data_IF_801201835273
#
_entry.id   IF_801201835273
#
_cell.length_a   1.000
_cell.length_b   1.000
_cell.length_c   1.000
_cell.angle_alpha   90.00
_cell.angle_beta   90.00
_cell.angle_gamma   90.00
#
_symmetry.space_group_name_H-M   'P 1'
#
loop_
_entity.id
_entity.type
_entity.pdbx_description
1 polymer ?
#
# COMPACT_ATOMS: atom_id res chain seq x y z
N UNK A 1 18.06 -2.99 30.39
CA UNK A 1 17.72 -2.27 29.49
C UNK A 1 17.05 -3.63 28.68
N UNK A 2 15.60 -3.01 28.37
CA UNK A 2 14.49 -4.02 27.92
C UNK A 2 15.05 -4.76 26.28
N UNK A 3 14.67 -5.86 25.91
CA UNK A 3 14.94 -5.99 24.27
C UNK A 3 13.96 -4.92 23.48
N UNK A 4 12.84 -4.54 23.88
CA UNK A 4 12.71 -3.47 23.23
C UNK A 4 13.14 -2.08 22.88
N UNK A 5 14.04 -1.63 24.30
CA UNK A 5 14.64 -0.47 24.40
C UNK A 5 15.79 -0.62 23.37
N UNK A 6 16.78 -2.05 23.60
CA UNK A 6 17.87 -2.18 22.42
C UNK A 6 17.28 -1.99 21.16
N UNK A 7 15.97 -2.43 20.67
CA UNK A 7 15.19 -2.36 19.26
C UNK A 7 15.03 -0.93 18.89
N UNK A 8 14.86 -0.49 19.67
CA UNK A 8 13.89 0.80 19.26
C UNK A 8 15.27 2.23 19.12
N UNK A 9 16.14 1.37 20.16
CA UNK A 9 17.71 2.68 20.41
C UNK A 9 18.52 1.79 18.55
N UNK A 10 18.53 1.03 18.20
CA UNK A 10 19.10 0.61 16.57
C UNK A 10 18.04 1.63 15.64
N UNK A 11 16.75 1.12 16.26
CA UNK A 11 15.74 1.94 14.83
C UNK A 11 16.17 3.54 15.01
N UNK A 12 16.23 4.43 16.00
CA UNK A 12 17.01 5.38 15.95
C UNK A 12 18.18 5.60 15.43
N UNK A 13 18.78 4.64 15.28
CA UNK A 13 20.35 5.15 14.45
C UNK A 13 19.69 4.60 13.27
N UNK A 14 18.81 3.96 12.45
CA UNK A 14 18.62 3.88 11.31
C UNK A 14 17.78 5.03 10.65
N UNK A 15 17.80 5.72 11.22
CA UNK A 15 16.59 6.92 11.34
C UNK A 15 16.97 7.45 9.66
N UNK A 16 18.28 7.63 9.29
CA UNK A 16 18.60 8.10 7.93
C UNK A 16 18.29 7.33 6.85
N UNK A 17 18.85 6.34 7.20
CA UNK A 17 18.44 4.88 6.52
C UNK A 17 17.28 4.73 5.92
N UNK A 18 16.22 4.91 6.88
CA UNK A 18 14.77 4.61 6.84
C UNK A 18 14.10 5.96 5.75
N UNK A 19 14.79 7.28 6.36
CA UNK A 19 14.45 8.38 5.47
C UNK A 19 14.63 7.83 4.07
N UNK A 20 15.73 7.76 3.84
CA UNK A 20 16.67 7.74 2.44
C UNK A 20 15.92 6.28 1.27
N UNK A 21 15.35 5.11 1.93
CA UNK A 21 14.83 4.19 1.61
C UNK A 21 13.82 4.81 1.13
N UNK A 22 12.68 5.14 1.95
CA UNK A 22 11.46 5.82 1.39
C UNK A 22 11.51 6.81 0.43
N UNK A 23 12.38 7.72 0.13
CA UNK A 23 12.73 8.45 -0.65
C UNK A 23 13.20 7.72 -1.98
N UNK A 24 13.82 7.33 -1.94
CA UNK A 24 13.76 6.10 -3.19
C UNK A 24 13.07 5.52 -4.11
N UNK A 25 12.32 5.12 -2.67
CA UNK A 25 10.81 4.00 -3.37
C UNK A 25 9.92 5.33 -3.90
N UNK A 26 9.59 6.32 -3.02
CA UNK A 26 8.74 7.41 -3.84
C UNK A 26 9.17 7.75 -5.08
N UNK A 27 10.82 7.91 -5.69
CA UNK A 27 10.81 8.30 -6.92
C UNK A 27 10.11 7.04 -8.09
N UNK A 28 9.83 5.88 -7.85
CA UNK A 28 9.45 5.04 -8.68
C UNK A 28 7.79 5.09 -8.62
N UNK A 29 6.84 5.56 -9.50
CA UNK A 29 5.85 5.60 -9.50
C UNK A 29 5.19 4.05 -9.54
N UNK A 30 4.55 4.00 -8.41
CA UNK A 30 3.44 2.67 -8.95
C UNK A 30 2.12 2.68 -8.99
N UNK A 31 1.48 3.38 -10.05
CA UNK A 31 0.29 3.48 -10.65
C UNK A 31 -0.49 2.22 -10.96
N UNK A 32 -1.74 2.05 -10.48
CA UNK A 32 -2.35 0.75 -11.28
C UNK A 32 -2.95 0.94 -12.78
N UNK A 33 -3.22 -0.01 -13.26
CA UNK A 33 -3.57 -0.07 -14.53
C UNK A 33 -4.72 0.60 -14.90
N UNK A 34 -5.84 0.57 -13.70
CA UNK A 34 -7.14 0.91 -13.57
C UNK A 34 -7.28 2.70 -13.27
N UNK A 35 -5.99 2.79 -13.10
CA UNK A 35 -5.71 4.60 -12.75
C UNK A 35 -4.73 5.03 -13.94
N UNK A 36 -4.65 4.06 -14.90
CA UNK A 36 -3.88 4.92 -16.09
C UNK A 36 -2.63 4.70 -16.07
N UNK A 37 -1.79 3.34 -14.72
CA UNK A 37 -0.31 3.68 -14.58
C UNK A 37 0.13 2.15 -15.27
N UNK A 38 1.40 2.27 -15.12
CA UNK A 38 1.83 1.03 -15.39
C UNK A 38 2.14 -0.27 -13.91
N UNK A 39 1.46 -0.14 -13.61
CA UNK A 39 1.69 -1.22 -11.64
C UNK A 39 2.45 -0.91 -11.35
N UNK A 40 3.25 -2.12 -10.13
CA UNK A 40 4.02 -1.83 -8.85
C UNK A 40 5.39 -2.61 -9.40
N UNK A 41 5.30 -2.71 -10.72
CA UNK A 41 6.34 -4.04 -11.13
C UNK A 41 7.87 -2.96 -10.98
N UNK A 42 8.20 -1.98 -10.80
CA UNK A 42 9.51 -0.89 -10.82
C UNK A 42 9.73 -0.96 -9.23
N UNK A 43 8.77 -0.54 -8.79
CA UNK A 43 9.00 -0.27 -7.44
C UNK A 43 9.07 -1.60 -6.46
N UNK A 44 8.39 -2.65 -7.01
CA UNK A 44 8.77 -3.95 -6.66
C UNK A 44 9.79 -4.49 -6.32
N UNK A 45 10.40 -4.20 -7.72
CA UNK A 45 12.16 -4.63 -8.20
C UNK A 45 13.27 -3.28 -7.07
N UNK A 46 12.55 -2.28 -6.83
CA UNK A 46 13.43 -1.36 -5.97
C UNK A 46 13.54 -1.89 -5.12
N UNK A 47 12.66 -2.48 -4.57
CA UNK A 47 12.05 -3.14 -3.15
C UNK A 47 13.21 -3.98 -2.87
N UNK A 48 12.88 -5.02 -3.96
CA UNK A 48 13.68 -6.25 -3.84
C UNK A 48 15.40 -5.97 -3.92
N UNK A 49 15.94 -4.68 -4.66
CA UNK A 49 17.20 -4.13 -4.88
C UNK A 49 17.68 -3.68 -3.49
N UNK A 50 16.35 -2.74 -3.02
CA UNK A 50 17.24 -2.29 -1.47
C UNK A 50 17.52 -3.09 -0.63
N UNK A 51 16.39 -4.40 -0.42
CA UNK A 51 16.70 -5.70 0.35
C UNK A 51 17.60 -6.79 -0.04
N UNK A 52 18.30 -7.26 -0.77
CA UNK A 52 18.57 -8.00 -1.30
C UNK A 52 19.98 -8.65 -0.83
N UNK A 53 21.08 -7.73 0.05
CA UNK A 53 21.82 -8.11 1.04
C UNK A 53 21.55 -7.86 2.64
N UNK A 54 19.87 -8.48 2.61
CA UNK A 54 19.41 -8.50 4.15
C UNK A 54 19.36 -9.76 4.34
N UNK A 55 19.39 -9.89 5.52
CA UNK A 55 19.55 -11.85 6.49
C UNK A 55 18.16 -11.87 6.21
N UNK A 56 17.06 -12.10 5.42
CA UNK A 56 15.47 -12.70 5.42
C UNK A 56 15.89 -13.87 5.10
N UNK A 57 15.16 -14.62 5.82
CA UNK A 57 15.24 -16.03 5.93
C UNK A 57 14.89 -16.52 4.29
N UNK A 58 13.69 -16.22 4.02
CA UNK A 58 12.78 -16.07 2.71
C UNK A 58 12.57 -15.18 2.09
N UNK A 59 12.77 -15.16 1.07
CA UNK A 59 12.14 -14.19 -0.24
C UNK A 59 11.15 -14.62 -1.39
N UNK A 60 9.88 -14.37 -1.38
CA UNK A 60 9.15 -14.60 -2.21
C UNK A 60 8.42 -14.04 -3.33
N UNK A 61 8.63 -13.45 -4.57
CA UNK A 61 7.81 -12.75 -5.34
C UNK A 61 6.59 -14.13 -6.09
N UNK A 62 5.30 -13.45 -6.04
CA UNK A 62 4.38 -13.77 -6.40
C UNK A 62 3.76 -12.84 -8.01
N UNK A 63 3.98 -13.66 -9.09
CA UNK A 63 3.08 -12.28 -10.10
C UNK A 63 1.89 -12.34 -10.03
N UNK A 64 1.00 -11.78 -9.77
CA UNK A 64 -0.68 -12.25 -10.12
C UNK A 64 -0.36 -11.63 -11.90
N UNK A 65 -0.84 -12.08 -12.75
CA UNK A 65 -1.43 -11.79 -14.10
C UNK A 65 -2.20 -10.67 -14.65
N UNK A 66 -1.73 -9.76 -15.04
CA UNK A 66 -2.61 -8.69 -15.74
C UNK A 66 -1.76 -7.83 -17.14
N UNK A 67 -2.44 -8.61 -18.22
CA UNK A 67 -1.86 -8.24 -19.42
C UNK A 67 -1.82 -6.75 -19.61
N UNK A 68 -2.43 -5.59 -19.06
CA UNK A 68 -2.39 -4.17 -18.83
C UNK A 68 -1.10 -3.67 -18.49
N UNK A 69 -0.51 -4.55 -17.14
CA UNK A 69 0.14 -3.89 -16.11
C UNK A 69 1.40 -4.08 -17.17
N UNK A 70 2.83 -3.46 -16.34
CA UNK A 70 4.16 -3.63 -16.95
C UNK A 70 4.71 -4.76 -16.66
N UNK A 71 5.47 -5.48 -17.89
CA UNK A 71 5.36 -7.23 -17.96
C UNK A 71 4.26 -7.95 -18.01
N UNK A 72 2.58 -7.60 -18.18
CA UNK A 72 1.69 -8.10 -18.18
C UNK A 72 1.65 -8.73 -16.33
N UNK A 73 2.21 -8.25 -15.14
CA UNK A 73 1.97 -8.80 -13.70
C UNK A 73 1.96 -7.64 -13.10
N UNK A 74 1.31 -8.26 -11.95
CA UNK A 74 1.26 -7.11 -10.53
C UNK A 74 2.01 -8.26 -9.55
N UNK A 75 2.85 -7.76 -9.01
CA UNK A 75 4.18 -8.33 -8.30
C UNK A 75 3.29 -8.27 -6.37
N UNK A 76 3.34 -9.17 -6.21
CA UNK A 76 3.74 -9.54 -4.18
C UNK A 76 4.69 -10.00 -3.87
N UNK A 77 5.13 -9.23 -3.42
CA UNK A 77 6.33 -10.18 -2.34
C UNK A 77 6.26 -10.30 -1.13
N UNK A 78 6.53 -11.64 -0.67
CA UNK A 78 6.71 -12.10 1.10
C UNK A 78 8.27 -12.48 1.66
N UNK A 79 8.34 -11.32 2.75
CA UNK A 79 9.62 -11.54 3.08
C UNK A 79 9.90 -11.93 4.18
N UNK A 80 10.31 -12.69 4.54
CA UNK A 80 10.51 -14.31 6.11
C UNK A 80 11.20 -13.70 7.12
N UNK A 81 11.05 -13.17 8.27
CA UNK A 81 11.58 -13.40 9.02
C UNK A 81 11.57 -14.91 10.03
N UNK A 82 12.27 -15.85 10.09
CA UNK A 82 12.01 -16.61 11.28
C UNK A 82 11.98 -16.15 12.94
N UNK A 83 11.37 -16.75 13.59
CA UNK A 83 10.96 -16.73 14.54
C UNK A 83 11.82 -17.94 15.00
N UNK A 84 12.38 -17.95 17.06
CA UNK A 84 13.06 -18.99 17.48
C UNK A 84 13.14 -20.05 16.84
N UNK A 85 11.72 -20.60 16.80
CA UNK A 85 11.32 -21.77 16.18
C UNK A 85 11.54 -22.14 14.37
N UNK A 86 12.30 -21.28 13.88
CA UNK A 86 12.31 -21.34 12.20
C UNK A 86 10.73 -21.12 11.86
N UNK A 87 10.79 -22.26 10.88
CA UNK A 87 9.10 -22.38 10.57
C UNK A 87 7.41 -22.62 10.99
N UNK A 88 8.02 -23.51 12.17
CA UNK A 88 7.29 -23.90 13.12
C UNK A 88 6.65 -22.79 14.06
N UNK A 89 7.16 -21.41 14.04
CA UNK A 89 7.06 -20.53 14.63
C UNK A 89 5.46 -19.89 14.20
N UNK A 90 4.62 -19.44 15.26
CA UNK A 90 3.31 -19.36 14.60
C UNK A 90 3.72 -17.80 13.95
N UNK A 91 3.00 -17.15 13.14
CA UNK A 91 3.48 -16.07 12.14
C UNK A 91 2.61 -14.69 12.50
N UNK A 92 3.24 -13.50 12.31
CA UNK A 92 2.68 -12.37 12.67
C UNK A 92 2.80 -11.88 10.87
N UNK A 93 1.42 -11.71 10.23
CA UNK A 93 2.07 -10.74 8.95
C UNK A 93 1.47 -9.35 8.86
N UNK A 94 2.45 -8.81 8.17
CA UNK A 94 2.75 -7.31 8.57
C UNK A 94 2.44 -6.78 6.94
N UNK A 95 1.47 -6.64 6.66
CA UNK A 95 0.78 -5.95 5.39
C UNK A 95 0.44 -4.91 4.71
N UNK A 96 1.44 -4.28 3.68
CA UNK A 96 1.38 -2.90 3.25
C UNK A 96 1.20 -3.25 1.86
N UNK A 97 0.82 -2.11 0.86
CA UNK A 97 0.88 -1.98 -0.26
C UNK A 97 2.22 -1.28 -0.54
N UNK A 98 2.43 -1.15 -2.23
CA UNK A 98 3.13 -1.15 -3.16
C UNK A 98 2.80 0.28 -4.02
N UNK A 99 1.42 0.38 -4.85
CA UNK A 99 0.59 1.47 -5.41
C UNK A 99 0.61 2.48 -4.81
N UNK A 100 -0.14 3.43 -5.23
CA UNK A 100 -0.14 5.29 -5.02
C UNK A 100 -1.37 5.07 -5.81
N UNK A 101 -2.36 6.16 -5.02
CA UNK A 101 -3.30 6.98 -6.24
C UNK A 101 -2.70 7.68 -7.22
N UNK A 102 -3.01 8.00 -8.22
CA UNK A 102 -2.48 9.22 -9.50
C UNK A 102 -2.12 10.78 -8.32
N UNK A 103 -1.20 11.21 -8.77
CA UNK A 103 -1.12 12.60 -8.26
C UNK A 103 -1.99 13.67 -8.15
N UNK A 104 -2.88 13.23 -9.24
CA UNK A 104 -4.16 14.40 -9.02
C UNK A 104 -3.38 15.65 -10.09
N UNK A 105 -4.23 17.00 -9.85
CA UNK A 105 -3.65 17.97 -10.46
C UNK A 105 -2.24 18.67 -9.95
N UNK A 106 -1.49 18.40 -10.27
CA UNK A 106 0.27 18.71 -10.65
C UNK A 106 0.39 20.10 -10.19
N UNK A 107 -0.47 21.40 -10.50
CA UNK A 107 -0.28 22.93 -10.02
C UNK A 107 -0.65 23.38 -8.26
N UNK A 108 -1.15 21.75 -7.89
CA UNK A 108 -1.37 22.05 -6.50
C UNK A 108 -0.45 21.19 -5.81
N UNK A 109 0.60 20.51 -6.20
CA UNK A 109 1.87 20.48 -6.13
C UNK A 109 2.71 21.47 -5.62
N UNK A 110 2.66 21.80 -4.32
CA UNK A 110 3.48 23.41 -4.16
C UNK A 110 4.69 23.15 -3.51
N UNK A 111 5.33 22.13 -2.61
CA UNK A 111 6.65 21.43 -1.76
C UNK A 111 7.40 20.83 -3.26
N UNK A 112 6.57 20.02 -3.77
CA UNK A 112 7.64 19.38 -4.67
C UNK A 112 7.35 18.59 -6.12
N UNK A 113 7.31 18.19 -6.87
CA UNK A 113 6.62 17.32 -7.76
C UNK A 113 6.46 15.94 -7.14
N UNK A 114 4.98 15.23 -7.26
CA UNK A 114 4.62 13.75 -6.58
C UNK A 114 5.92 12.82 -6.17
N UNK A 115 6.49 12.67 -7.45
CA UNK A 115 7.82 11.59 -7.19
C UNK A 115 9.40 12.28 -7.47
N UNK A 116 9.59 13.36 -6.84
CA UNK A 116 10.14 14.17 -6.49
C UNK A 116 10.72 14.77 -5.17
N UNK A 117 10.84 13.57 -4.38
CA UNK A 117 10.03 13.83 -2.87
C UNK A 117 11.57 14.64 -2.18
N UNK A 118 11.26 15.65 -1.28
CA UNK A 118 11.57 16.49 -0.63
C UNK A 118 11.78 16.16 1.38
N UNK A 119 12.52 16.31 2.02
CA UNK A 119 12.35 16.58 3.35
C UNK A 119 12.38 17.92 3.57
N UNK A 120 11.02 18.44 4.14
CA UNK A 120 10.83 20.07 4.67
C UNK A 120 10.52 19.73 5.91
N UNK A 121 10.90 20.60 6.59
CA UNK A 121 10.46 20.97 7.98
C UNK A 121 10.01 19.32 9.02
N UNK A 122 11.05 18.40 8.97
CA UNK A 122 11.40 17.15 9.16
C UNK A 122 10.33 16.65 8.66
N UNK A 123 9.65 16.91 7.62
CA UNK A 123 8.39 16.08 6.41
C UNK A 123 9.01 15.59 5.11
N UNK A 124 8.18 14.35 5.34
CA UNK A 124 8.83 14.07 3.31
C UNK A 124 7.44 14.18 2.88
N UNK A 125 7.85 14.91 1.64
CA UNK A 125 6.85 15.15 0.33
C UNK A 125 7.07 14.70 -0.40
N UNK A 126 6.15 13.97 -0.98
CA UNK A 126 5.78 12.99 -2.10
C UNK A 126 4.61 12.33 -2.10
N UNK A 127 4.73 11.59 -3.28
CA UNK A 127 3.25 10.65 -3.60
C UNK A 127 3.23 9.54 -3.20
N UNK A 128 2.94 8.74 -2.08
CA UNK A 128 3.10 7.82 -1.50
C UNK A 128 3.66 7.45 -0.18
N UNK A 129 3.88 8.63 0.41
CA UNK A 129 4.99 9.31 1.54
C UNK A 129 4.08 8.24 2.99
N UNK A 130 3.02 8.68 2.95
CA UNK A 130 1.93 8.30 4.11
C UNK A 130 1.25 6.99 3.44
N UNK A 131 0.84 7.02 2.57
CA UNK A 131 -0.29 6.06 2.05
C UNK A 131 0.39 5.24 0.72
N UNK A 132 1.09 4.30 0.84
CA UNK A 132 1.32 3.48 2.37
C UNK A 132 3.23 3.29 2.37
N UNK A 133 3.49 4.11 2.18
CA UNK A 133 4.98 4.16 1.71
C UNK A 133 5.84 4.28 3.02
N UNK A 134 5.41 5.27 4.47
CA UNK A 134 5.76 4.85 5.89
C UNK A 134 5.18 3.47 6.35
N UNK A 135 4.41 2.85 6.15
CA UNK A 135 4.19 2.12 7.02
C UNK A 135 5.09 0.35 6.34
N UNK A 136 4.92 0.48 5.33
CA UNK A 136 6.15 -0.30 4.21
C UNK A 136 7.81 0.04 4.68
N UNK A 137 7.90 1.25 4.97
CA UNK A 137 9.78 1.42 5.13
C UNK A 137 9.58 1.18 7.06
N UNK A 138 8.64 1.69 7.88
CA UNK A 138 8.32 1.06 9.22
C UNK A 138 8.37 0.07 9.30
N UNK A 139 7.73 -1.00 8.93
CA UNK A 139 7.97 -2.15 9.58
C UNK A 139 9.34 -3.07 8.99
N UNK A 140 9.88 -2.93 7.47
CA UNK A 140 10.68 -3.50 6.76
C UNK A 140 11.85 -3.20 8.06
N UNK A 141 12.04 -1.75 8.43
CA UNK A 141 13.18 -1.07 9.36
C UNK A 141 12.79 -2.00 10.51
N UNK A 142 11.61 -2.07 11.15
CA UNK A 142 11.72 -3.09 12.73
C UNK A 142 12.51 -4.40 12.38
N UNK A 143 12.18 -5.10 11.34
CA UNK A 143 12.67 -6.23 11.00
C UNK A 143 14.52 -6.18 10.44
N UNK A 144 14.45 -5.04 10.22
CA UNK A 144 16.62 -4.67 9.75
C UNK A 144 16.97 -4.50 11.52
N UNK A 145 16.40 -3.73 11.74
CA UNK A 145 16.61 -3.21 13.72
C UNK A 145 16.79 -4.93 13.98
N UNK A 146 16.56 -5.75 14.22
CA UNK A 146 16.16 -6.89 14.94
C UNK A 146 17.47 -8.37 14.11
N UNK A 147 17.85 -7.62 12.81
CA UNK A 147 18.60 -8.47 12.41
C UNK A 147 19.71 -7.87 12.52
N UNK A 148 20.25 -6.88 12.59
CA UNK A 148 21.42 -5.71 12.86
C UNK A 148 21.87 -6.77 14.47
N UNK A 149 20.80 -6.85 15.56
CA UNK A 149 20.76 -7.01 16.65
C UNK A 149 20.82 -8.28 16.81
N UNK A 150 21.11 -9.34 15.90
CA UNK A 150 20.88 -10.41 16.12
C UNK A 150 19.65 -11.06 16.76
N UNK A 151 18.69 -10.50 16.79
CA UNK A 151 17.92 -10.73 17.37
C UNK A 151 16.26 -11.76 16.58
N UNK A 152 15.83 -12.70 17.19
CA UNK A 152 14.74 -13.57 16.36
C UNK A 152 13.64 -13.43 17.50
N UNK A 153 12.75 -12.79 16.74
CA UNK A 153 10.99 -12.76 17.00
C UNK A 153 10.74 -14.38 17.69
N UNK A 154 9.86 -14.29 18.87
CA UNK A 154 8.95 -14.99 18.93
C UNK A 154 8.02 -15.69 17.99
N UNK A 155 7.25 -14.74 17.04
CA UNK A 155 6.58 -15.44 15.70
C UNK A 155 7.30 -14.64 14.66
N UNK A 156 7.34 -15.69 13.49
CA UNK A 156 7.64 -15.17 12.13
C UNK A 156 7.51 -14.51 11.64
N UNK A 157 8.30 -12.85 11.39
CA UNK A 157 7.26 -12.17 10.71
C UNK A 157 7.40 -12.13 8.96
N UNK A 158 6.46 -12.20 8.48
CA UNK A 158 6.17 -12.06 7.11
C UNK A 158 6.06 -10.68 6.68
N UNK A 159 6.60 -10.04 6.10
CA UNK A 159 6.41 -8.61 5.57
C UNK A 159 5.78 -8.76 4.14
N UNK A 160 4.59 -8.58 3.86
CA UNK A 160 3.74 -8.91 2.94
C UNK A 160 3.77 -7.41 1.99
N UNK A 161 4.22 -6.91 1.00
CA UNK A 161 3.88 -5.86 -0.07
C UNK A 161 3.70 -6.63 -1.01
N UNK A 162 2.10 -6.26 -1.06
CA UNK A 162 1.10 -6.14 -2.29
C UNK A 162 0.78 -5.28 -2.88
N UNK A 163 0.26 -5.37 -4.26
CA UNK A 163 -0.35 -4.54 -5.54
C UNK A 163 -2.33 -4.55 -5.09
N UNK A 164 -2.31 -3.36 -5.56
CA UNK A 164 -3.48 -3.28 -6.01
C UNK A 164 -4.46 -2.91 -5.01
N UNK A 165 -4.06 -2.61 -3.90
CA UNK A 165 -4.98 -2.19 -3.14
C UNK A 165 -5.80 -0.64 -3.42
N UNK A 166 -4.80 0.27 -3.34
CA UNK A 166 -6.02 1.62 -4.45
C UNK A 166 -7.24 1.05 -4.93
N UNK A 167 -6.57 0.00 -5.87
CA UNK A 167 -8.05 -0.13 -6.64
C UNK A 167 -8.78 -1.99 -6.47
N UNK A 168 -8.78 -2.09 -5.11
CA UNK A 168 -9.55 -3.42 -4.41
C UNK A 168 -9.07 -4.21 -3.93
N UNK A 169 -7.49 -4.39 -4.34
CA UNK A 169 -6.75 -5.70 -3.91
C UNK A 169 -6.83 -6.93 -4.66
N UNK A 170 -7.51 -6.33 -5.88
CA UNK A 170 -7.81 -8.03 -6.61
C UNK A 170 -6.78 -8.51 -7.41
N UNK A 171 -5.69 -7.92 -7.35
CA UNK A 171 -3.93 -8.41 -7.75
C UNK A 171 -3.17 -9.03 -6.94
N UNK A 172 -3.74 -8.16 -5.79
CA UNK A 172 -2.85 -8.07 -4.24
C UNK A 172 -3.01 -8.99 -3.57
N UNK A 173 -3.69 -8.95 -1.93
CA UNK A 173 -3.79 -9.86 -1.14
C UNK A 173 -5.23 -11.23 -1.42
N UNK A 174 -6.17 -10.42 -2.23
CA UNK A 174 -7.09 -11.45 -2.81
C UNK A 174 -6.61 -12.45 -3.69
N UNK A 175 -5.89 -11.82 -4.32
CA UNK A 175 -5.26 -12.80 -5.77
C UNK A 175 -4.42 -14.08 -4.90
N UNK A 176 -3.56 -13.40 -3.79
CA UNK A 176 -2.65 -14.55 -3.05
C UNK A 176 -3.97 -15.62 -2.03
N UNK A 177 -4.37 -14.72 -1.36
CA UNK A 177 -5.75 -16.06 -0.74
C UNK A 177 -6.49 -16.72 -1.74
N UNK A 178 -6.69 -16.20 -3.11
CA UNK A 178 -7.31 -17.54 -3.99
C UNK A 178 -6.85 -18.11 -4.54
N UNK A 179 -5.44 -18.08 -5.23
CA UNK A 179 -4.59 -18.81 -6.17
C UNK A 179 -3.15 -19.62 -5.14
N UNK A 180 -3.38 -18.85 -4.30
CA UNK A 180 -1.67 -19.43 -3.30
C UNK A 180 -2.65 -19.88 -1.68
N UNK A 181 -3.64 -20.26 -1.35
CA UNK A 181 -4.17 -20.50 -0.03
C UNK A 181 -3.49 -21.19 0.85
N UNK A 182 -2.43 -21.76 0.51
CA UNK A 182 -1.26 -22.31 1.22
C UNK A 182 -0.52 -21.32 1.76
N UNK A 183 -0.38 -20.19 1.64
CA UNK A 183 0.48 -19.64 2.47
C UNK A 183 0.10 -19.34 3.54
N UNK A 184 -0.92 -19.41 3.69
CA UNK A 184 -1.92 -18.80 5.30
C UNK A 184 -2.16 -20.07 5.86
N UNK A 185 -2.27 -19.65 7.33
CA UNK A 185 -2.46 -20.48 8.42
C UNK A 185 -3.67 -20.31 9.31
N UNK A 186 -4.17 -20.88 9.79
CA UNK A 186 -5.47 -20.44 10.44
C UNK A 186 -5.37 -19.52 12.07
N UNK A 187 -4.04 -20.01 12.03
CA UNK A 187 -3.36 -19.18 13.48
C UNK A 187 -2.47 -17.99 13.48
N UNK A 188 -2.38 -17.36 12.24
CA UNK A 188 -1.69 -16.41 11.59
C UNK A 188 -2.29 -14.74 12.46
N UNK A 189 -1.28 -14.18 13.07
CA UNK A 189 -1.82 -13.21 12.83
C UNK A 189 -1.93 -12.34 11.64
N UNK A 190 -2.28 -11.10 11.89
CA UNK A 190 -2.07 -10.27 11.00
C UNK A 190 -2.63 -8.75 11.05
N UNK A 191 -1.55 -8.11 11.23
CA UNK A 191 -1.29 -6.44 11.21
C UNK A 191 -1.53 -5.76 9.96
N UNK A 192 -2.17 -4.91 9.65
CA UNK A 192 -2.47 -3.58 8.62
C UNK A 192 -2.02 -2.16 9.28
N UNK A 193 -0.77 -1.60 8.92
CA UNK A 193 -0.37 -0.25 9.55
C UNK A 193 -0.95 0.42 8.65
N UNK A 194 -2.39 0.79 8.29
CA UNK A 194 -3.13 1.56 7.40
C UNK A 194 -3.40 2.72 7.21
N UNK A 195 -3.67 2.88 8.87
CA UNK A 195 -4.13 3.60 9.41
C UNK A 195 -4.00 3.84 11.06
N UNK A 196 -4.56 5.30 11.23
CA UNK A 196 -3.66 5.58 12.75
C UNK A 196 -3.90 6.62 13.26
N UNK A 197 -2.86 7.16 14.68
CA UNK A 197 -2.79 8.43 14.84
C UNK A 197 -1.40 8.91 15.53
N UNK A 198 -0.91 10.06 15.55
CA UNK A 198 0.33 10.42 15.28
C UNK A 198 0.96 10.17 16.78
N UNK A 199 0.33 9.36 17.84
CA UNK A 199 0.75 8.57 18.55
C UNK A 199 1.24 7.23 18.35
N UNK A 200 0.71 6.68 17.52
CA UNK A 200 0.69 5.56 17.05
C UNK A 200 0.12 4.18 17.95
N UNK A 201 -0.69 4.87 18.73
CA UNK A 201 -1.36 4.26 19.65
C UNK A 201 -3.02 4.01 19.48
N UNK A 202 -3.61 4.02 18.33
CA UNK A 202 -4.75 4.13 17.89
C UNK A 202 -4.77 2.19 17.56
N UNK A 203 -5.44 1.30 17.59
CA UNK A 203 -5.85 0.23 17.51
C UNK A 203 -7.12 -0.37 16.52
N UNK A 204 -7.60 -0.29 15.10
CA UNK A 204 -8.57 -0.58 14.52
C UNK A 204 -8.60 -2.45 14.95
N UNK A 205 -9.95 -2.48 15.01
CA UNK A 205 -10.61 -4.34 15.03
C UNK A 205 -11.39 -4.24 13.84
N UNK A 206 -12.15 -3.67 13.13
CA UNK A 206 -13.11 -3.44 12.27
C UNK A 206 -13.13 -2.31 11.01
N UNK A 207 -13.27 -2.41 9.90
CA UNK A 207 -13.34 -1.12 8.87
C UNK A 207 -14.68 -1.33 8.31
N UNK A 208 -15.14 -0.36 7.97
CA UNK A 208 -16.14 -0.33 6.66
C UNK A 208 -16.00 -0.74 5.44
N UNK A 209 -16.85 -1.74 5.25
CA UNK A 209 -17.05 -1.97 3.48
C UNK A 209 -17.34 -0.78 2.51
N UNK A 210 -16.74 -0.60 0.97
CA UNK A 210 -16.99 0.33 -0.04
C UNK A 210 -18.37 0.12 -0.73
N UNK A 211 -19.49 0.44 -1.11
CA UNK A 211 -20.69 -0.11 -2.20
C UNK A 211 -20.17 1.32 -2.96
N UNK A 212 -19.88 1.02 -4.45
CA UNK A 212 -19.55 2.07 -5.58
C UNK A 212 -20.71 1.67 -6.18
N UNK A 213 -21.97 3.24 -6.40
CA UNK A 213 -22.92 2.70 -7.21
C UNK A 213 -22.59 4.05 -8.54
N UNK A 214 -22.70 3.70 -9.44
CA UNK A 214 -22.69 4.14 -11.15
C UNK A 214 -24.39 4.40 -11.44
N UNK A 215 -24.45 5.70 -11.32
CA UNK A 215 -25.99 6.08 -11.43
C UNK A 215 -26.15 6.35 -12.87
N UNK A 216 -27.01 6.36 -14.20
CA UNK A 216 -26.74 6.90 -15.55
C UNK A 216 -28.55 7.34 -15.70
N UNK A 217 -28.51 8.57 -15.59
CA UNK A 217 -29.69 8.78 -16.06
C UNK A 217 -30.00 9.54 -17.08
N UNK A 218 -30.93 9.01 -18.34
CA UNK A 218 -31.33 9.09 -19.33
C UNK A 218 -32.20 10.04 -19.38
N UNK A 219 -31.95 10.98 -20.39
CA UNK A 219 -33.18 12.37 -20.97
C UNK A 219 -33.51 12.33 -22.36
N UNK A 220 -34.46 13.06 -22.46
CA UNK A 220 -35.21 13.23 -23.61
C UNK A 220 -34.52 14.75 -24.34
N UNK A 221 -33.44 14.15 -25.43
CA UNK A 221 -33.19 15.51 -25.87
C UNK A 221 -34.23 16.17 -27.37
N UNK A 222 -34.01 17.27 -26.89
CA UNK A 222 -35.06 18.47 -28.08
C UNK A 222 -34.42 19.76 -28.16
N UNK A 223 -34.77 20.26 -28.97
CA UNK A 223 -34.32 22.04 -29.65
C UNK A 223 -34.21 22.67 -28.22
N UNK A 224 -33.23 23.68 -28.26
CA UNK A 224 -33.37 24.59 -27.11
C UNK A 224 -33.93 25.17 -26.86
N UNK A 225 -34.34 25.64 -27.85
CA UNK A 225 -35.85 27.06 -27.60
C UNK A 225 -37.31 26.23 -26.69
N UNK A 226 -37.31 24.67 -26.92
CA UNK A 226 -38.77 24.19 -26.62
C UNK A 226 -38.30 23.13 -25.41
N UNK A 227 -37.26 23.72 -24.11
CA UNK A 227 -37.34 22.67 -23.85
C UNK A 227 -38.36 22.06 -22.78
N UNK A 228 -39.55 22.25 -22.39
CA UNK A 228 -40.64 21.79 -22.56
C UNK A 228 -41.02 20.71 -23.01
N UNK A 229 -40.30 20.10 -24.33
CA UNK A 229 -40.54 18.71 -24.90
C UNK A 229 -39.60 17.52 -24.66
N UNK A 230 -38.69 18.31 -23.75
CA UNK A 230 -37.33 17.17 -23.16
C UNK A 230 -37.63 16.88 -22.10
N UNK A 231 -36.74 15.91 -21.65
CA UNK A 231 -36.50 15.32 -20.34
C UNK A 231 -35.03 15.91 -19.96
N UNK A 232 -34.80 16.80 -19.29
CA UNK A 232 -33.21 17.33 -18.82
C UNK A 232 -32.71 15.92 -18.20
N UNK A 233 -31.64 15.68 -18.40
CA UNK A 233 -31.06 14.51 -17.86
C UNK A 233 -30.36 14.78 -16.28
N UNK A 234 -29.66 16.25 -16.59
CA UNK A 234 -28.79 16.85 -15.27
C UNK A 234 -30.11 17.38 -14.52
N UNK A 235 -31.24 18.25 -15.12
CA UNK A 235 -31.91 17.89 -13.78
C UNK A 235 -32.54 17.02 -12.63
N UNK A 236 -32.77 16.21 -13.41
CA UNK A 236 -32.78 14.84 -12.82
C UNK A 236 -31.92 14.04 -12.37
N UNK A 237 -30.82 14.03 -12.98
CA UNK A 237 -29.62 13.73 -11.69
C UNK A 237 -29.37 14.15 -10.66
N UNK A 238 -29.81 15.78 -10.51
CA UNK A 238 -29.29 16.20 -9.22
C UNK A 238 -30.34 16.04 -8.31
N UNK A 239 -31.52 15.65 -8.82
CA UNK A 239 -32.51 15.53 -7.85
C UNK A 239 -32.72 14.06 -7.40
N UNK A 240 -32.00 13.24 -8.42
CA UNK A 240 -31.47 11.79 -7.73
C UNK A 240 -30.49 12.04 -6.74
N UNK A 241 -29.04 12.85 -7.24
CA UNK A 241 -28.46 12.76 -6.06
C UNK A 241 -28.44 13.25 -4.80
N UNK A 242 -29.44 14.26 -4.98
CA UNK A 242 -29.93 14.65 -3.74
C UNK A 242 -30.44 13.66 -2.72
N UNK A 243 -31.60 12.92 -3.58
CA UNK A 243 -32.37 11.84 -2.55
C UNK A 243 -31.68 10.51 -1.89
N UNK A 244 -30.35 10.48 -2.55
CA UNK A 244 -29.47 9.86 -2.20
C UNK A 244 -28.40 10.02 -1.16
N UNK A 245 -28.17 10.93 -0.94
CA UNK A 245 -27.07 11.73 -0.01
C UNK A 245 -27.98 11.83 1.55
#
# INVERSE_FOLDING_TARGET
>A
MSQIETVSKEIERLKDEMVHTLMELIKVPAIGPDNGGEGEYDKAMKLLETIKDWPFDKIEKYDAPDPRAKNGVRPNILAYYYGEKGEESPRLWILTHLDVVPPGDLSKWTETKPFEPVIKDGKIYGRGSEDNGQSLVASLYAVRAMMNLGIRPKRTIVLAFVSDEETGSKYGIDWLMKEHPELFRKDDLVLVPDGGNEDGTFIEIAEKSILWLKLKVKGKQVHASMPEKGLNAHRVALELALEID
#
